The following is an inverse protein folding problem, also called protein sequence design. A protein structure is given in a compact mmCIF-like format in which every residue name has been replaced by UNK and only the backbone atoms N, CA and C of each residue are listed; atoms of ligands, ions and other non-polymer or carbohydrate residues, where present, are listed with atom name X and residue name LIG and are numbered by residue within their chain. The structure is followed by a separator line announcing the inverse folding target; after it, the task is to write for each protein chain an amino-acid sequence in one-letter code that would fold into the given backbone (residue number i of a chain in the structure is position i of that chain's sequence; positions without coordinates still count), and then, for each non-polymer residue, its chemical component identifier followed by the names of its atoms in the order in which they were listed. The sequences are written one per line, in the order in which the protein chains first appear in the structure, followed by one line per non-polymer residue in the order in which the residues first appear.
data_IF_390357713045
#
_entry.id   IF_390357713045
#
_cell.length_a   1.000
_cell.length_b   1.000
_cell.length_c   1.000
_cell.angle_alpha   90.00
_cell.angle_beta   90.00
_cell.angle_gamma   90.00
#
_symmetry.space_group_name_H-M   'P 1'
#
loop_
_entity.id
_entity.type
_entity.pdbx_description
1 polymer ?
#
# COMPACT_ATOMS: atom_id res chain seq x y z
N UNK A 1 -58.88 -33.61 -10.31
CA UNK A 1 -59.57 -35.26 -9.90
C UNK A 1 -58.64 -35.75 -8.84
N UNK A 2 -58.92 -35.83 -7.52
CA UNK A 2 -58.31 -36.95 -6.59
C UNK A 2 -58.56 -38.48 -7.03
N UNK A 3 -58.08 -39.55 -6.65
CA UNK A 3 -58.87 -40.81 -6.49
C UNK A 3 -57.06 -41.50 -5.85
N UNK A 4 -57.72 -42.31 -4.20
CA UNK A 4 -56.59 -42.49 -3.07
C UNK A 4 -56.58 -43.77 -4.01
N UNK A 5 -55.46 -44.59 -3.39
CA UNK A 5 -55.57 -45.77 -2.89
C UNK A 5 -53.95 -46.27 -2.50
N UNK A 6 -53.63 -46.79 -1.34
CA UNK A 6 -54.06 -47.57 -0.28
C UNK A 6 -53.71 -47.74 1.18
N UNK A 7 -54.71 -48.49 1.94
CA UNK A 7 -54.42 -48.52 3.01
C UNK A 7 -53.09 -48.67 3.61
N UNK A 8 -52.78 -49.15 4.56
CA UNK A 8 -51.51 -49.60 5.53
C UNK A 8 -52.54 -50.16 6.53
N UNK A 9 -52.23 -52.07 5.97
CA UNK A 9 -53.60 -53.32 7.26
C UNK A 9 -52.08 -53.27 8.02
N UNK A 10 -52.33 -52.88 9.14
CA UNK A 10 -51.28 -53.37 10.50
C UNK A 10 -52.06 -54.87 10.97
N UNK A 11 -50.62 -55.84 10.80
CA UNK A 11 -51.68 -56.63 10.98
C UNK A 11 -51.04 -57.24 12.18
N UNK A 12 -52.10 -57.92 13.35
CA UNK A 12 -52.20 -57.85 14.77
C UNK A 12 -51.22 -59.11 15.19
N UNK A 13 -50.07 -58.26 16.12
CA UNK A 13 -49.11 -59.61 16.13
C UNK A 13 -50.02 -60.31 17.57
N UNK A 14 -50.57 -61.87 18.04
CA UNK A 14 -51.34 -62.34 18.69
C UNK A 14 -50.99 -62.46 19.92
N UNK A 15 -49.66 -61.62 20.33
CA UNK A 15 -49.18 -62.10 21.80
C UNK A 15 -49.37 -61.01 22.82
N UNK A 16 -49.76 -59.61 22.26
CA UNK A 16 -49.94 -58.78 23.54
C UNK A 16 -51.39 -58.54 23.84
N UNK A 17 -52.31 -59.59 23.43
CA UNK A 17 -54.16 -59.58 24.08
C UNK A 17 -54.24 -60.28 25.49
N UNK A 18 -53.09 -59.92 26.36
CA UNK A 18 -53.51 -60.39 27.87
C UNK A 18 -52.18 -59.24 28.34
N UNK A 19 -53.08 -58.40 29.16
CA UNK A 19 -52.63 -57.33 29.84
C UNK A 19 -53.58 -56.35 30.38
N UNK A 20 -54.33 -56.59 30.81
CA UNK A 20 -55.94 -55.60 31.10
C UNK A 20 -54.84 -54.35 32.39
N UNK A 21 -54.83 -53.00 31.58
CA UNK A 21 -54.30 -52.12 32.31
C UNK A 21 -54.84 -51.86 33.65
N UNK A 22 -54.24 -51.90 34.54
CA UNK A 22 -54.33 -50.87 35.93
C UNK A 22 -53.13 -51.55 36.98
N UNK A 23 -51.77 -50.62 37.21
CA UNK A 23 -51.47 -49.94 38.39
C UNK A 23 -50.70 -51.05 39.80
N UNK A 24 -49.38 -50.56 40.23
CA UNK A 24 -48.20 -49.95 39.46
C UNK A 24 -46.62 -50.40 39.96
N UNK A 25 -45.62 -49.94 39.50
CA UNK A 25 -44.68 -49.86 39.59
C UNK A 25 -43.64 -51.16 40.69
N UNK A 26 -42.73 -52.24 40.49
CA UNK A 26 -41.56 -51.54 39.84
C UNK A 26 -41.06 -52.87 38.78
N UNK A 27 -40.73 -52.24 37.84
CA UNK A 27 -40.15 -52.75 36.67
C UNK A 27 -38.42 -52.43 37.36
N UNK A 28 -37.78 -53.76 37.94
CA UNK A 28 -36.26 -53.23 37.97
C UNK A 28 -35.72 -52.83 36.89
N UNK A 29 -34.70 -51.73 37.20
CA UNK A 29 -34.25 -50.89 36.08
C UNK A 29 -33.08 -51.90 35.19
N UNK A 30 -32.81 -53.18 35.67
CA UNK A 30 -32.89 -54.25 34.63
C UNK A 30 -33.24 -54.43 33.69
N UNK A 31 -34.66 -54.79 33.97
CA UNK A 31 -35.84 -55.38 33.25
C UNK A 31 -36.52 -54.64 32.41
N UNK A 32 -36.21 -53.49 32.75
CA UNK A 32 -37.15 -51.94 32.06
C UNK A 32 -35.89 -51.86 30.98
N UNK A 33 -34.07 -51.79 31.26
CA UNK A 33 -33.32 -51.51 30.29
C UNK A 33 -33.29 -52.60 29.05
N UNK A 34 -33.27 -53.67 29.90
CA UNK A 34 -34.01 -55.14 28.93
C UNK A 34 -34.85 -55.15 27.55
N UNK A 35 -36.07 -54.82 28.65
CA UNK A 35 -37.46 -54.78 27.58
C UNK A 35 -37.04 -53.56 26.23
N UNK A 36 -36.97 -52.39 26.75
CA UNK A 36 -36.04 -51.55 25.85
C UNK A 36 -34.97 -51.82 24.61
N UNK A 37 -34.00 -52.41 25.35
CA UNK A 37 -33.06 -53.13 24.56
C UNK A 37 -33.80 -53.87 23.53
N UNK A 38 -34.96 -54.78 23.91
CA UNK A 38 -35.19 -55.52 23.12
C UNK A 38 -36.20 -54.83 22.04
N UNK A 39 -36.62 -53.88 22.41
CA UNK A 39 -38.06 -53.42 22.05
C UNK A 39 -36.88 -52.21 20.75
N UNK A 40 -35.67 -51.71 21.02
CA UNK A 40 -35.07 -51.01 20.11
C UNK A 40 -33.78 -51.91 19.22
N UNK A 41 -33.85 -53.54 19.62
CA UNK A 41 -33.14 -54.47 19.13
C UNK A 41 -33.87 -54.34 17.90
N UNK A 42 -35.49 -55.27 17.90
CA UNK A 42 -36.04 -55.44 17.41
C UNK A 42 -36.79 -54.23 15.95
N UNK A 43 -36.81 -53.23 16.46
CA UNK A 43 -37.06 -52.21 16.11
C UNK A 43 -36.12 -51.91 14.80
N UNK A 44 -34.98 -51.85 15.43
CA UNK A 44 -33.65 -51.70 14.20
C UNK A 44 -33.40 -52.78 13.56
N UNK A 45 -33.75 -54.05 14.00
CA UNK A 45 -33.67 -55.18 12.87
C UNK A 45 -34.51 -55.54 12.30
N UNK A 46 -36.20 -54.84 12.23
CA UNK A 46 -37.18 -54.38 11.33
C UNK A 46 -36.57 -53.75 10.28
N UNK A 47 -35.90 -52.04 10.52
CA UNK A 47 -35.79 -51.10 10.09
C UNK A 47 -34.68 -51.55 8.71
N UNK A 48 -33.75 -52.32 9.22
CA UNK A 48 -32.32 -52.92 8.68
C UNK A 48 -33.28 -53.72 7.57
N UNK A 49 -34.02 -54.95 7.98
CA UNK A 49 -35.04 -55.58 6.85
C UNK A 49 -35.89 -54.85 5.72
N UNK A 50 -36.40 -53.74 6.54
CA UNK A 50 -36.93 -53.11 4.99
C UNK A 50 -35.85 -52.42 4.30
N UNK A 51 -34.76 -51.73 4.79
CA UNK A 51 -33.70 -51.36 3.78
C UNK A 51 -32.59 -51.86 3.36
N UNK A 52 -32.61 -53.36 2.55
CA UNK A 52 -31.64 -53.78 2.53
C UNK A 52 -30.87 -53.10 0.96
N UNK A 53 -29.29 -53.25 1.82
CA UNK A 53 -28.20 -52.21 0.79
C UNK A 53 -28.54 -52.11 -0.72
N UNK A 54 -28.74 -51.05 -1.39
CA UNK A 54 -28.09 -51.13 -2.46
C UNK A 54 -27.03 -51.41 -2.75
N UNK A 55 -26.75 -52.73 -3.53
CA UNK A 55 -25.48 -53.47 -3.92
C UNK A 55 -25.22 -52.67 -4.96
N UNK A 56 -24.33 -51.99 -4.80
CA UNK A 56 -23.30 -51.51 -5.83
C UNK A 56 -22.38 -52.79 -6.57
N UNK A 57 -22.89 -52.86 -7.61
CA UNK A 57 -22.48 -54.02 -9.11
C UNK A 57 -20.97 -53.41 -9.01
N UNK A 58 -19.88 -53.70 -8.65
CA UNK A 58 -18.63 -54.00 -9.13
C UNK A 58 -18.26 -54.95 -8.08
N UNK A 59 -18.91 -56.30 -8.76
CA UNK A 59 -17.94 -57.47 -8.79
C UNK A 59 -16.93 -57.23 -9.80
N UNK A 60 -15.63 -57.45 -9.68
CA UNK A 60 -14.15 -57.86 -10.15
C UNK A 60 -13.85 -58.58 -9.52
N UNK A 61 -13.38 -59.75 -8.94
CA UNK A 61 -12.62 -60.82 -8.82
C UNK A 61 -11.23 -60.67 -8.29
N UNK A 62 -11.32 -61.25 -7.33
CA UNK A 62 -10.23 -62.26 -6.60
C UNK A 62 -10.23 -62.87 -5.29
N UNK A 63 -10.18 -64.48 -5.71
CA UNK A 63 -9.95 -65.88 -4.75
C UNK A 63 -8.52 -65.35 -4.05
N UNK A 64 -9.03 -66.02 -2.51
CA UNK A 64 -7.72 -66.69 -2.26
C UNK A 64 -6.41 -66.04 -1.35
N UNK A 65 -6.45 -66.43 -0.40
CA UNK A 65 -5.67 -66.70 0.46
C UNK A 65 -5.49 -66.26 2.09
N UNK A 66 -5.56 -67.23 2.89
CA UNK A 66 -5.38 -67.39 4.53
C UNK A 66 -3.92 -67.10 4.80
N UNK A 67 -3.60 -65.64 5.34
CA UNK A 67 -2.54 -66.24 6.59
C UNK A 67 -2.11 -65.10 7.82
N UNK A 68 -2.53 -66.10 8.91
CA UNK A 68 -2.27 -64.75 9.80
C UNK A 68 -0.73 -64.32 10.59
N UNK A 69 -1.13 -62.48 10.66
CA UNK A 69 0.23 -62.41 11.63
C UNK A 69 -0.45 -60.89 11.95
N UNK A 70 -0.32 -60.93 13.46
CA UNK A 70 -0.22 -60.20 14.57
C UNK A 70 -0.13 -58.40 13.90
N UNK A 71 -1.33 -57.63 14.17
CA UNK A 71 -1.43 -56.37 15.68
C UNK A 71 0.06 -55.47 15.67
N UNK A 72 -1.06 -53.92 15.51
CA UNK A 72 -0.66 -52.97 16.37
C UNK A 72 -1.42 -52.02 15.39
N UNK A 73 -1.90 -51.35 16.09
CA UNK A 73 -2.76 -50.95 17.43
C UNK A 73 -4.42 -50.24 17.15
N UNK A 74 -5.28 -49.70 18.00
CA UNK A 74 -6.30 -49.22 18.31
C UNK A 74 -6.49 -47.75 18.47
N UNK A 75 -7.32 -47.34 17.62
CA UNK A 75 -8.27 -46.41 18.50
C UNK A 75 -8.75 -45.75 16.84
N UNK A 76 -9.78 -45.56 16.24
CA UNK A 76 -11.70 -44.76 17.54
C UNK A 76 -12.37 -46.00 17.11
N UNK A 77 -12.86 -45.71 18.29
CA UNK A 77 -14.96 -46.59 17.97
C UNK A 77 -15.25 -47.68 17.22
N UNK A 78 -15.95 -48.53 17.67
CA UNK A 78 -16.68 -49.34 17.34
C UNK A 78 -17.67 -49.05 17.03
N UNK A 79 -17.62 -48.30 16.25
CA UNK A 79 -18.89 -47.47 16.06
C UNK A 79 -19.97 -48.02 15.11
N UNK A 80 -18.81 -48.75 13.86
CA UNK A 80 -19.44 -49.03 12.45
C UNK A 80 -20.28 -50.55 11.81
N UNK A 81 -20.84 -50.68 13.07
CA UNK A 81 -21.63 -52.21 13.11
C UNK A 81 -22.87 -52.28 12.40
N UNK A 82 -23.49 -51.10 12.32
CA UNK A 82 -25.02 -50.79 11.53
C UNK A 82 -24.67 -50.29 9.99
N UNK A 83 -25.33 -50.35 8.79
CA UNK A 83 -25.00 -49.94 7.62
C UNK A 83 -26.12 -49.02 7.87
N UNK A 84 -26.86 -48.49 8.87
CA UNK A 84 -27.73 -47.33 9.00
C UNK A 84 -26.49 -46.41 9.67
N UNK A 85 -25.94 -47.16 10.52
CA UNK A 85 -24.93 -45.55 10.82
C UNK A 85 -23.95 -45.41 9.99
N UNK A 86 -23.46 -46.36 8.78
CA UNK A 86 -22.27 -46.06 8.03
C UNK A 86 -23.21 -44.82 6.84
N UNK A 87 -24.45 -45.21 6.46
CA UNK A 87 -25.16 -44.48 6.03
C UNK A 87 -25.53 -42.82 6.18
N UNK A 88 -25.34 -43.16 7.49
CA UNK A 88 -25.89 -41.30 8.10
C UNK A 88 -24.64 -40.89 8.33
N UNK A 89 -23.66 -41.37 8.68
CA UNK A 89 -22.27 -40.98 8.77
C UNK A 89 -21.92 -40.38 7.16
N UNK A 90 -22.10 -41.50 6.31
CA UNK A 90 -21.79 -40.98 4.76
C UNK A 90 -22.18 -40.20 3.56
N UNK A 91 -23.74 -39.55 4.83
CA UNK A 91 -24.81 -38.49 4.42
C UNK A 91 -23.88 -37.31 5.13
N UNK A 92 -23.98 -37.67 6.16
CA UNK A 92 -23.09 -36.29 7.32
C UNK A 92 -21.73 -35.97 7.09
N UNK A 93 -20.95 -37.05 6.32
CA UNK A 93 -19.51 -36.61 5.44
C UNK A 93 -19.83 -36.23 4.34
N UNK A 94 -20.76 -36.25 3.56
CA UNK A 94 -20.61 -35.62 2.08
C UNK A 94 -20.28 -34.52 1.87
N UNK A 95 -19.41 -33.82 1.01
CA UNK A 95 -18.91 -32.62 0.77
C UNK A 95 -19.70 -31.55 0.06
N UNK A 96 -21.15 -32.18 0.09
CA UNK A 96 -21.66 -31.20 -0.35
C UNK A 96 -22.96 -30.59 0.65
N UNK A 97 -23.09 -31.45 1.85
CA UNK A 97 -23.88 -30.94 2.68
C UNK A 97 -22.73 -30.26 3.81
N UNK A 98 -21.86 -30.86 4.02
CA UNK A 98 -20.29 -29.82 4.27
C UNK A 98 -20.35 -28.64 3.51
N UNK A 99 -21.04 -28.09 2.87
CA UNK A 99 -20.84 -26.07 3.28
C UNK A 99 -21.06 -25.71 4.20
N UNK A 100 -19.89 -25.53 4.89
CA UNK A 100 -19.60 -24.89 6.04
C UNK A 100 -19.83 -23.21 5.89
N UNK A 101 -21.18 -22.71 6.53
CA UNK A 101 -21.60 -21.75 6.24
C UNK A 101 -20.70 -21.34 7.68
N UNK A 102 -19.18 -20.74 6.93
CA UNK A 102 -19.05 -19.77 7.97
C UNK A 102 -19.72 -18.87 8.94
N UNK A 103 -20.59 -19.11 9.37
CA UNK A 103 -21.72 -18.28 10.28
C UNK A 103 -21.50 -17.90 11.96
N UNK A 104 -20.80 -17.48 12.13
CA UNK A 104 -21.32 -16.57 13.54
C UNK A 104 -20.74 -17.34 14.57
N UNK A 105 -19.28 -17.48 14.48
CA UNK A 105 -18.57 -16.76 16.51
C UNK A 105 -17.75 -16.29 16.20
N UNK A 106 -18.39 -15.08 16.60
CA UNK A 106 -17.44 -13.93 17.09
C UNK A 106 -16.43 -14.25 17.69
N UNK A 107 -14.69 -13.83 17.17
CA UNK A 107 -13.68 -13.19 17.95
C UNK A 107 -12.69 -14.23 18.03
N UNK A 108 -12.40 -15.04 17.05
CA UNK A 108 -11.37 -15.75 16.64
C UNK A 108 -10.91 -15.69 15.22
N UNK A 109 -11.23 -14.29 14.39
CA UNK A 109 -10.11 -13.80 13.30
C UNK A 109 -8.80 -13.93 13.87
N UNK A 110 -8.30 -14.51 14.28
CA UNK A 110 -6.83 -14.94 13.98
C UNK A 110 -6.55 -14.27 12.40
N UNK A 111 -6.09 -13.12 12.60
CA UNK A 111 -5.81 -11.96 11.35
C UNK A 111 -5.45 -13.08 10.08
N UNK A 112 -6.12 -13.83 9.45
CA UNK A 112 -6.12 -14.21 8.25
C UNK A 112 -5.14 -13.43 7.28
N UNK A 113 -3.39 -13.69 7.04
CA UNK A 113 -2.63 -13.22 6.18
C UNK A 113 -3.23 -12.46 5.18
N UNK A 114 -2.77 -11.16 4.77
CA UNK A 114 -4.01 -11.01 3.37
C UNK A 114 -2.99 -11.16 1.89
N UNK A 115 -1.56 -11.88 2.52
CA UNK A 115 -1.33 -12.76 1.19
C UNK A 115 -1.83 -14.06 1.10
N UNK A 116 -2.40 -14.89 1.89
CA UNK A 116 -2.90 -16.10 2.00
C UNK A 116 -4.29 -15.97 1.38
N UNK A 117 -5.19 -15.08 1.44
CA UNK A 117 -5.96 -14.61 1.19
C UNK A 117 -5.90 -14.18 -0.80
N UNK A 118 -4.85 -13.67 -1.01
CA UNK A 118 -4.32 -13.13 -2.20
C UNK A 118 -3.91 -14.67 -3.00
N UNK A 119 -3.07 -15.40 -2.30
CA UNK A 119 -2.71 -17.16 -3.43
C UNK A 119 -4.27 -17.67 -3.15
N UNK A 120 -4.88 -17.67 -2.62
CA UNK A 120 -6.45 -18.24 -2.88
C UNK A 120 -7.34 -17.53 -4.01
N UNK A 121 -7.07 -16.42 -3.95
CA UNK A 121 -8.08 -15.99 -5.10
C UNK A 121 -7.35 -16.00 -6.17
N UNK A 122 -5.93 -15.71 -6.35
CA UNK A 122 -4.18 -16.44 -7.75
C UNK A 122 -5.08 -18.03 -7.99
N UNK A 123 -4.94 -18.60 -7.14
CA UNK A 123 -5.31 -20.24 -7.04
C UNK A 123 -6.68 -20.31 -7.80
N UNK A 124 -7.75 -19.90 -7.91
CA UNK A 124 -9.06 -19.89 -8.20
C UNK A 124 -9.03 -18.57 -9.48
N UNK A 125 -8.64 -18.39 -10.01
CA UNK A 125 -8.58 -17.62 -11.04
C UNK A 125 -9.35 -16.21 -10.70
N UNK A 126 -9.37 -15.95 -9.97
CA UNK A 126 -10.49 -14.60 -9.57
C UNK A 126 -9.71 -13.10 -9.22
N UNK A 127 -8.34 -13.48 -9.21
CA UNK A 127 -7.16 -12.38 -8.80
C UNK A 127 -7.79 -10.88 -9.71
N UNK A 128 -8.04 -9.63 -9.60
CA UNK A 128 -8.04 -8.19 -10.09
C UNK A 128 -6.60 -7.34 -10.14
N UNK A 129 -6.84 -6.40 -10.89
CA UNK A 129 -5.67 -5.60 -10.11
C UNK A 129 -6.17 -4.43 -9.12
N UNK A 130 -7.45 -4.62 -8.91
CA UNK A 130 -8.30 -3.96 -7.85
C UNK A 130 -8.29 -4.46 -6.39
N UNK A 131 -7.79 -6.22 -6.79
CA UNK A 131 -8.14 -6.76 -5.39
C UNK A 131 -6.65 -6.71 -5.13
N UNK A 132 -5.31 -6.83 -6.04
CA UNK A 132 -3.95 -6.98 -5.86
C UNK A 132 -3.67 -6.00 -5.25
N UNK A 133 -4.22 -4.47 -5.50
CA UNK A 133 -4.07 -3.14 -4.66
C UNK A 133 -4.95 -3.32 -3.44
N UNK A 134 -5.61 -3.92 -3.01
CA UNK A 134 -6.68 -3.73 -1.60
C UNK A 134 -5.88 -4.62 -1.03
N UNK A 135 -5.11 -5.98 -1.29
CA UNK A 135 -4.23 -6.97 -0.68
C UNK A 135 -2.85 -6.34 -0.11
N UNK A 136 -2.00 -5.45 -1.32
CA UNK A 136 -0.62 -5.19 -0.87
C UNK A 136 -0.95 -3.55 -0.12
N UNK A 137 -2.55 -3.51 -0.14
CA UNK A 137 -2.55 -1.90 0.82
C UNK A 137 -2.82 -2.69 2.19
N UNK A 138 -3.67 -3.46 2.41
CA UNK A 138 -3.93 -4.22 3.57
C UNK A 138 -2.61 -4.62 4.29
N UNK A 139 -1.68 -5.46 3.29
CA UNK A 139 -0.51 -5.75 4.13
C UNK A 139 0.49 -4.78 4.33
N UNK A 140 0.75 -2.91 3.93
CA UNK A 140 1.35 -2.39 4.20
C UNK A 140 0.68 -1.55 5.23
N UNK A 141 -0.82 -2.14 5.40
CA UNK A 141 -1.12 -1.24 6.72
C UNK A 141 -1.34 -1.91 8.12
N UNK A 142 -1.15 -3.56 7.73
CA UNK A 142 -0.73 -4.57 8.62
C UNK A 142 1.01 -3.93 9.46
N UNK A 143 1.98 -4.28 8.60
CA UNK A 143 3.27 -3.45 8.68
C UNK A 143 3.60 -2.28 9.38
N UNK A 144 2.52 -0.97 8.82
CA UNK A 144 2.64 -0.11 9.59
C UNK A 144 2.48 -0.23 11.35
N UNK A 145 1.24 -0.77 11.50
CA UNK A 145 0.53 -1.37 12.69
C UNK A 145 1.36 -2.51 13.15
N UNK A 146 2.49 -3.25 12.65
CA UNK A 146 2.98 -4.01 13.87
C UNK A 146 4.43 -3.27 14.00
N UNK A 147 5.06 -3.65 15.19
CA UNK A 147 6.51 -3.27 15.91
C UNK A 147 7.74 -3.18 14.88
N UNK A 148 7.79 -2.94 13.87
CA UNK A 148 8.35 -3.23 13.02
C UNK A 148 9.20 -1.99 13.16
N UNK A 149 10.56 -1.82 13.23
CA UNK A 149 11.81 -0.49 13.50
C UNK A 149 11.64 0.26 12.33
N UNK A 150 11.42 -0.55 10.86
CA UNK A 150 11.51 0.05 9.60
C UNK A 150 10.34 -0.44 8.85
N UNK A 151 9.51 0.22 8.17
CA UNK A 151 8.48 -0.26 7.29
C UNK A 151 8.80 -0.99 6.10
N UNK A 152 10.36 -0.43 5.41
CA UNK A 152 10.68 -1.27 4.19
C UNK A 152 11.59 -2.36 5.10
N UNK A 153 11.71 -2.39 5.96
CA UNK A 153 12.60 -3.77 6.11
C UNK A 153 11.12 -5.08 6.63
N UNK A 154 10.24 -4.28 7.25
CA UNK A 154 8.35 -5.30 7.30
C UNK A 154 8.00 -5.79 5.64
N UNK A 155 8.43 -4.58 4.91
CA UNK A 155 8.14 -4.99 3.41
C UNK A 155 9.04 -5.58 2.77
N UNK A 156 10.76 -5.83 2.69
CA UNK A 156 11.18 -6.92 2.10
C UNK A 156 11.13 -8.23 2.72
N UNK A 157 10.90 -8.51 4.38
CA UNK A 157 10.25 -9.47 4.82
C UNK A 157 8.81 -10.35 4.54
N UNK A 158 8.02 -9.27 4.27
CA UNK A 158 6.83 -9.78 3.67
C UNK A 158 6.87 -10.63 1.96
N UNK A 159 7.73 -10.06 1.52
CA UNK A 159 7.69 -10.63 -0.16
C UNK A 159 6.56 -10.61 -0.48
N UNK A 160 5.50 -9.63 0.11
CA UNK A 160 4.52 -9.02 -0.66
C UNK A 160 4.26 -8.90 -2.32
N UNK A 161 5.67 -7.79 -2.72
CA UNK A 161 5.88 -7.03 -3.92
C UNK A 161 6.22 -8.44 -4.90
N UNK A 162 7.44 -9.15 -4.80
CA UNK A 162 7.29 -10.41 -5.45
C UNK A 162 6.61 -11.16 -5.62
N UNK A 163 5.54 -11.65 -4.66
CA UNK A 163 4.40 -12.52 -5.29
C UNK A 163 3.63 -12.24 -6.52
N UNK A 164 2.90 -10.83 -5.85
CA UNK A 164 2.05 -9.91 -6.71
C UNK A 164 2.84 -9.67 -8.33
N UNK A 165 4.14 -9.76 -8.36
CA UNK A 165 5.14 -9.49 -9.16
C UNK A 165 4.80 -10.62 -10.17
N UNK A 166 5.15 -12.09 -9.69
CA UNK A 166 4.80 -13.43 -9.88
C UNK A 166 3.70 -13.56 -10.82
N UNK A 167 2.85 -12.75 -10.05
CA UNK A 167 1.29 -13.72 -10.65
C UNK A 167 1.07 -12.17 -11.76
N UNK A 168 1.62 -11.22 -11.86
CA UNK A 168 1.38 -10.25 -13.59
C UNK A 168 1.99 -10.84 -14.27
N UNK A 169 3.17 -11.53 -13.76
CA UNK A 169 4.33 -11.99 -15.26
C UNK A 169 3.59 -13.05 -15.48
N UNK A 170 2.99 -13.83 -14.83
CA UNK A 170 2.02 -15.26 -15.00
C UNK A 170 0.74 -14.87 -15.82
N UNK A 171 0.04 -13.81 -15.61
CA UNK A 171 -1.16 -13.49 -16.02
C UNK A 171 -0.94 -12.60 -17.32
N UNK A 172 0.27 -12.68 -17.86
CA UNK A 172 0.50 -11.82 -19.10
C UNK A 172 0.07 -10.46 -19.29
N UNK A 173 -0.55 -10.04 -18.03
CA UNK A 173 -0.76 -8.24 -17.93
C UNK A 173 0.16 -7.93 -17.53
N UNK A 174 1.37 -8.02 -17.82
CA UNK A 174 2.80 -7.52 -18.07
C UNK A 174 2.95 -6.74 -19.45
N UNK A 175 2.09 -7.69 -20.22
CA UNK A 175 2.60 -7.12 -21.70
C UNK A 175 1.03 -6.20 -22.02
N UNK A 176 0.30 -6.01 -21.03
CA UNK A 176 -0.90 -4.77 -21.40
C UNK A 176 -0.46 -3.61 -20.32
N UNK A 177 -0.34 -2.18 -21.11
CA UNK A 177 0.10 -1.45 -19.84
C UNK A 177 -1.12 -0.79 -19.28
N UNK A 178 -2.46 -0.72 -18.78
CA UNK A 178 -3.74 -1.10 -18.39
C UNK A 178 -3.41 -1.42 -17.18
N UNK A 179 -2.67 -1.90 -16.61
CA UNK A 179 -2.38 -1.60 -15.04
C UNK A 179 -1.11 -0.54 -14.34
N UNK A 180 -0.62 0.17 -15.44
CA UNK A 180 0.12 1.90 -15.26
C UNK A 180 -0.67 2.53 -15.46
N UNK A 181 -2.43 2.13 -15.63
CA UNK A 181 -2.78 3.65 -15.55
C UNK A 181 -3.57 3.99 -14.03
N UNK A 182 -3.40 2.55 -13.29
CA UNK A 182 -4.01 2.75 -11.72
C UNK A 182 -2.64 3.40 -10.99
N UNK A 183 -2.85 4.72 -10.99
CA UNK A 183 -1.66 5.28 -10.33
C UNK A 183 -1.30 4.68 -8.69
N UNK A 184 -2.48 4.73 -8.14
CA UNK A 184 -2.66 4.13 -6.57
C UNK A 184 -1.92 2.95 -6.24
N UNK A 185 -2.22 1.80 -7.28
CA UNK A 185 -1.52 0.68 -7.12
C UNK A 185 0.01 0.53 -7.88
N UNK A 186 0.18 1.81 -8.49
CA UNK A 186 1.32 1.62 -9.26
C UNK A 186 2.66 2.33 -8.05
N UNK A 187 1.67 2.83 -7.44
CA UNK A 187 2.70 3.32 -6.04
C UNK A 187 2.86 2.72 -5.13
N UNK A 188 1.65 1.81 -4.56
CA UNK A 188 2.43 1.00 -3.81
C UNK A 188 3.40 -0.22 -3.89
N UNK A 189 2.64 -0.65 -5.69
CA UNK A 189 4.10 -1.41 -6.07
C UNK A 189 5.40 -0.84 -6.42
N UNK A 190 5.38 0.19 -6.82
CA UNK A 190 6.89 0.69 -6.62
C UNK A 190 7.50 0.45 -5.16
N UNK A 191 7.01 1.02 -4.42
CA UNK A 191 7.53 1.35 -3.31
C UNK A 191 7.97 -0.43 -2.33
N UNK A 192 6.88 -1.66 -2.57
CA UNK A 192 7.58 -2.85 -2.65
C UNK A 192 8.27 -3.27 -3.39
N UNK A 193 8.66 -2.60 -4.83
CA UNK A 193 10.00 -3.38 -5.36
C UNK A 193 11.13 -2.58 -5.04
N UNK A 194 10.88 -1.66 -4.39
CA UNK A 194 12.46 -0.77 -3.99
C UNK A 194 12.52 -1.21 -2.24
N UNK A 195 11.23 -1.60 -1.68
CA UNK A 195 11.76 -2.56 -0.59
C UNK A 195 12.38 -4.25 -0.63
N UNK A 196 11.99 -4.59 -1.89
CA UNK A 196 12.28 -5.93 -2.37
C UNK A 196 13.44 -5.98 -2.79
N UNK A 197 14.14 -4.87 -3.69
CA UNK A 197 15.55 -4.81 -4.39
C UNK A 197 15.31 -5.10 -6.20
N UNK A 198 13.74 -5.42 -5.94
CA UNK A 198 13.14 -5.89 -7.78
C UNK A 198 13.59 -4.59 -8.57
N UNK A 199 14.00 -3.25 -8.25
CA UNK A 199 14.34 -2.10 -9.06
C UNK A 199 14.49 -2.27 -10.90
N UNK A 200 14.78 -3.83 -11.08
CA UNK A 200 15.31 -4.00 -12.49
C UNK A 200 14.17 -4.55 -13.15
N UNK A 201 13.12 -4.81 -12.79
CA UNK A 201 11.69 -5.61 -12.99
C UNK A 201 10.82 -4.15 -13.15
N UNK A 202 11.22 -2.82 -12.78
CA UNK A 202 10.42 -1.36 -12.35
C UNK A 202 11.32 -0.32 -13.26
N UNK A 203 11.92 -1.04 -13.80
CA UNK A 203 13.13 -0.28 -15.00
C UNK A 203 12.52 -0.83 -16.51
N UNK A 204 12.33 -2.10 -16.43
CA UNK A 204 11.16 -2.68 -17.48
C UNK A 204 10.09 -2.03 -17.88
N UNK A 205 9.38 -1.57 -16.78
CA UNK A 205 7.92 -0.79 -16.91
C UNK A 205 8.11 0.68 -17.32
N UNK A 206 9.72 1.14 -17.07
CA UNK A 206 9.55 2.25 -17.04
C UNK A 206 10.48 2.21 -18.38
N UNK A 207 11.52 1.79 -18.96
CA UNK A 207 11.42 1.62 -20.61
C UNK A 207 10.39 1.53 -21.46
N UNK A 208 9.84 0.74 -21.06
CA UNK A 208 8.47 0.29 -22.25
C UNK A 208 7.59 1.70 -22.00
N UNK A 209 7.31 2.41 -20.75
CA UNK A 209 6.48 3.45 -20.87
C UNK A 209 7.07 4.64 -21.48
N UNK A 210 8.92 4.63 -21.42
CA UNK A 210 9.52 6.00 -22.04
C UNK A 210 9.63 5.95 -23.67
N UNK A 211 9.50 4.14 -24.09
CA UNK A 211 9.52 4.32 -25.61
C UNK A 211 8.18 4.75 -26.46
N UNK A 212 7.06 4.88 -25.18
CA UNK A 212 6.17 5.82 -25.67
C UNK A 212 5.94 6.33 -25.51
N UNK A 213 6.51 7.37 -25.17
CA UNK A 213 6.72 9.00 -25.12
C UNK A 213 6.94 9.68 -26.27
N UNK A 214 7.44 8.96 -27.48
CA UNK A 214 7.73 9.61 -29.15
C UNK A 214 5.88 9.57 -29.33
N UNK A 215 5.25 9.09 -28.93
CA UNK A 215 4.15 8.98 -29.63
C UNK A 215 3.39 9.71 -28.84
N UNK A 216 4.23 10.50 -27.70
CA UNK A 216 3.06 11.17 -26.83
C UNK A 216 3.77 12.54 -26.83
N UNK A 217 4.39 13.15 -27.57
CA UNK A 217 5.27 14.09 -28.24
C UNK A 217 4.62 14.75 -29.01
N UNK A 218 3.18 13.77 -30.39
CA UNK A 218 2.53 14.38 -31.00
C UNK A 218 1.11 14.91 -30.75
N UNK A 219 0.86 14.93 -29.82
CA UNK A 219 -0.11 15.01 -29.02
C UNK A 219 -0.12 16.83 -28.51
N UNK A 220 -0.92 17.33 -28.83
CA UNK A 220 -1.21 18.75 -27.91
C UNK A 220 -1.91 19.06 -27.15
N UNK A 221 -2.09 20.20 -26.21
CA UNK A 221 -2.94 20.64 -25.13
C UNK A 221 -2.68 20.00 -23.97
N UNK A 222 -4.72 19.31 -24.00
CA UNK A 222 -4.71 19.12 -22.44
C UNK A 222 -4.55 17.01 -22.42
N UNK A 223 -4.53 16.60 -23.47
CA UNK A 223 -4.28 15.37 -23.81
C UNK A 223 -2.86 14.96 -23.64
N UNK A 224 -1.94 15.92 -24.55
CA UNK A 224 -0.49 15.66 -23.64
C UNK A 224 -0.05 15.74 -22.22
N UNK A 225 -0.56 16.40 -21.81
CA UNK A 225 -0.37 16.23 -20.27
C UNK A 225 -0.93 15.39 -19.51
N UNK A 226 -2.00 14.82 -19.54
CA UNK A 226 -2.15 13.48 -19.30
C UNK A 226 -1.55 12.27 -19.71
N UNK A 227 -1.50 12.15 -21.12
CA UNK A 227 -0.57 11.38 -21.70
C UNK A 227 0.92 11.62 -21.26
N UNK A 228 1.47 12.29 -20.77
CA UNK A 228 2.77 12.37 -20.22
C UNK A 228 2.82 12.19 -18.42
N UNK A 229 1.52 12.43 -17.59
CA UNK A 229 1.84 12.11 -16.53
C UNK A 229 1.41 10.33 -16.60
N UNK A 230 0.89 9.62 -17.43
CA UNK A 230 1.26 8.33 -17.64
C UNK A 230 2.25 7.63 -17.44
N UNK A 231 2.86 8.40 -18.94
CA UNK A 231 4.54 7.57 -19.57
C UNK A 231 5.45 8.31 -18.46
N UNK A 232 5.36 9.84 -17.71
CA UNK A 232 6.61 9.72 -16.58
C UNK A 232 6.07 9.48 -15.02
N UNK A 233 4.70 9.14 -14.97
CA UNK A 233 4.15 8.50 -13.97
C UNK A 233 5.11 7.48 -13.20
N UNK A 234 5.01 6.05 -14.02
CA UNK A 234 6.39 5.23 -13.58
C UNK A 234 7.53 5.60 -12.71
N UNK A 235 8.32 7.03 -13.87
CA UNK A 235 9.98 7.37 -12.88
C UNK A 235 9.37 8.50 -12.05
N UNK A 236 8.42 8.84 -11.68
CA UNK A 236 8.03 9.67 -10.76
C UNK A 236 7.67 8.74 -9.15
N UNK A 237 6.88 7.67 -9.55
CA UNK A 237 7.00 7.20 -8.85
C UNK A 237 7.99 6.24 -8.06
N UNK A 238 8.46 5.72 -9.02
CA UNK A 238 10.32 5.04 -8.81
C UNK A 238 11.01 6.25 -7.89
N UNK A 239 11.13 6.76 -8.17
CA UNK A 239 11.91 8.44 -7.56
C UNK A 239 11.35 8.67 -6.16
N UNK A 240 9.72 8.96 -6.32
CA UNK A 240 9.33 8.91 -5.11
C UNK A 240 9.44 7.41 -3.94
N UNK A 241 9.78 6.35 -4.57
CA UNK A 241 9.70 5.09 -3.90
C UNK A 241 11.41 5.44 -2.87
N UNK A 242 12.46 5.32 -4.02
CA UNK A 242 13.40 5.61 -3.60
C UNK A 242 13.70 6.75 -2.39
N UNK A 243 12.99 7.76 -3.00
CA UNK A 243 13.26 9.21 -1.47
C UNK A 243 12.21 9.07 -0.30
N UNK A 244 11.55 8.04 -0.26
CA UNK A 244 10.69 7.48 0.51
C UNK A 244 10.90 7.19 1.68
N UNK A 245 11.10 8.05 2.67
CA UNK A 245 11.41 8.01 4.02
C UNK A 245 10.35 6.79 4.70
N UNK A 246 10.63 5.61 4.97
CA UNK A 246 9.79 5.04 5.00
C UNK A 246 10.07 5.00 7.12
N UNK A 247 11.06 5.33 7.88
CA UNK A 247 11.72 5.09 9.26
C UNK A 247 13.04 5.52 9.23
N UNK A 248 13.77 4.68 8.20
CA UNK A 248 15.27 5.14 8.69
C UNK A 248 15.94 6.27 7.55
N UNK A 249 16.74 6.64 8.23
CA UNK A 249 17.63 8.00 7.84
C UNK A 249 18.17 7.32 6.14
N UNK A 250 17.39 6.86 5.29
CA UNK A 250 18.32 6.66 3.95
C UNK A 250 18.61 7.96 3.23
N UNK A 251 19.67 8.27 2.71
CA UNK A 251 20.37 8.62 2.23
C UNK A 251 19.32 9.17 0.61
N UNK A 252 19.67 9.93 0.04
CA UNK A 252 18.45 10.41 -1.33
C UNK A 252 19.76 10.01 -2.27
N UNK A 253 20.28 9.43 -1.97
CA UNK A 253 22.07 8.88 -3.51
C UNK A 253 21.03 7.83 -3.99
N UNK A 254 20.31 7.27 -4.02
CA UNK A 254 19.15 6.00 -4.34
C UNK A 254 18.77 6.89 -5.36
N UNK A 255 17.53 7.78 -5.20
CA UNK A 255 17.28 9.09 -5.66
C UNK A 255 18.08 9.44 -6.77
N UNK A 256 19.02 9.85 -6.65
CA UNK A 256 19.90 10.77 -7.65
C UNK A 256 20.60 9.57 -8.68
N UNK A 257 20.60 8.68 -7.70
CA UNK A 257 21.16 7.57 -8.63
C UNK A 257 20.42 7.40 -10.18
N UNK A 258 19.34 7.08 -9.88
CA UNK A 258 17.84 6.59 -10.29
C UNK A 258 17.62 7.34 -11.52
N UNK A 259 17.89 9.02 -10.90
CA UNK A 259 18.09 10.32 -12.05
C UNK A 259 18.70 10.05 -12.96
N UNK A 260 19.93 10.10 -12.75
CA UNK A 260 21.10 9.82 -13.70
C UNK A 260 20.91 8.39 -14.44
N UNK A 261 20.62 7.26 -13.97
CA UNK A 261 20.25 6.23 -14.95
C UNK A 261 18.85 6.65 -15.89
N UNK A 262 17.91 7.39 -15.74
CA UNK A 262 17.15 7.51 -16.44
C UNK A 262 17.12 8.28 -17.36
N UNK A 263 18.48 9.25 -16.91
CA UNK A 263 19.47 10.63 -17.98
C UNK A 263 19.71 9.66 -19.40
N UNK A 264 20.43 8.97 -18.82
CA UNK A 264 21.12 7.42 -19.36
C UNK A 264 20.54 7.12 -20.64
N UNK A 265 18.98 6.53 -20.38
CA UNK A 265 18.25 6.11 -20.96
C UNK A 265 17.81 6.95 -22.04
N UNK A 266 18.04 8.22 -21.86
CA UNK A 266 17.53 9.74 -22.71
C UNK A 266 18.28 10.27 -23.80
N UNK A 267 19.74 9.84 -23.59
CA UNK A 267 20.96 10.64 -24.30
C UNK A 267 20.99 10.30 -26.00
N UNK A 268 19.54 10.26 -26.58
CA UNK A 268 19.53 10.78 -27.75
C UNK A 268 18.50 11.58 -28.25
N UNK A 269 17.59 12.14 -27.09
CA UNK A 269 16.96 12.81 -26.98
C UNK A 269 17.47 14.61 -27.20
N UNK A 270 16.57 15.44 -27.51
CA UNK A 270 16.88 16.98 -28.13
C UNK A 270 16.81 17.13 -26.06
N UNK A 271 16.86 18.53 -25.67
CA UNK A 271 17.08 19.00 -24.52
C UNK A 271 15.93 19.71 -23.94
N UNK A 272 14.90 19.69 -24.57
CA UNK A 272 13.52 20.44 -24.43
C UNK A 272 12.56 19.37 -24.12
N UNK A 273 13.00 17.86 -24.85
CA UNK A 273 12.32 16.28 -24.25
C UNK A 273 12.57 16.17 -23.23
N UNK A 274 13.91 15.80 -23.07
CA UNK A 274 14.65 15.14 -21.56
C UNK A 274 14.11 16.20 -20.54
N UNK A 275 13.49 17.85 -20.93
CA UNK A 275 12.89 18.40 -19.83
C UNK A 275 11.58 17.97 -19.17
N UNK A 276 10.89 17.86 -20.36
CA UNK A 276 9.68 17.35 -20.41
C UNK A 276 9.26 15.83 -19.69
N UNK A 277 10.49 15.06 -19.93
CA UNK A 277 10.60 13.88 -19.02
C UNK A 277 11.09 13.71 -17.47
N UNK A 278 12.03 14.68 -17.65
CA UNK A 278 12.88 14.16 -16.47
C UNK A 278 12.65 15.66 -15.42
N UNK A 279 11.61 16.69 -16.43
CA UNK A 279 11.92 18.18 -15.01
C UNK A 279 10.49 17.30 -13.85
N UNK A 280 9.74 16.51 -14.19
CA UNK A 280 8.67 16.33 -12.82
C UNK A 280 9.24 15.57 -11.56
N UNK A 281 10.00 14.75 -11.98
CA UNK A 281 10.82 13.83 -10.47
C UNK A 281 11.95 14.55 -10.46
N UNK A 282 13.05 15.56 -11.14
CA UNK A 282 13.24 16.21 -11.02
C UNK A 282 13.00 17.93 -10.06
N UNK A 283 12.80 18.46 -10.04
CA UNK A 283 11.61 19.21 -9.24
C UNK A 283 11.26 18.68 -8.02
N UNK A 284 10.80 17.25 -7.80
CA UNK A 284 10.29 16.51 -6.51
C UNK A 284 12.08 16.13 -5.80
N UNK A 285 12.70 15.69 -6.60
CA UNK A 285 14.17 16.17 -5.75
C UNK A 285 15.00 16.95 -5.37
N UNK A 286 14.66 18.15 -6.62
CA UNK A 286 14.78 19.60 -5.76
C UNK A 286 14.32 20.32 -4.53
N UNK A 287 13.13 19.31 -4.57
CA UNK A 287 12.48 19.99 -3.10
C UNK A 287 12.64 19.50 -2.11
N UNK A 288 12.91 18.06 -2.53
CA UNK A 288 13.03 17.23 -1.25
C UNK A 288 14.44 17.43 -0.80
N UNK A 289 15.38 17.91 -1.19
CA UNK A 289 17.02 18.44 -1.21
C UNK A 289 16.80 19.61 -0.19
N UNK A 290 16.24 20.65 -0.75
CA UNK A 290 15.60 22.10 -0.67
C UNK A 290 14.79 21.98 0.87
N UNK A 291 13.96 21.24 0.74
CA UNK A 291 12.43 21.33 1.83
C UNK A 291 13.16 19.82 2.45
N UNK A 292 13.76 19.59 3.55
CA UNK A 292 13.97 18.42 4.20
C UNK A 292 12.95 18.40 5.26
N UNK A 293 12.12 17.01 4.74
CA UNK A 293 10.79 17.52 5.73
C UNK A 293 11.38 16.31 7.05
N UNK A 294 12.62 16.09 7.07
CA UNK A 294 13.08 15.08 8.13
C UNK A 294 14.51 15.18 8.29
N UNK A 295 15.05 15.02 9.45
CA UNK A 295 16.81 15.15 9.46
C UNK A 295 17.30 13.69 8.87
N UNK A 296 17.56 14.19 7.54
CA UNK A 296 17.89 13.09 6.92
C UNK A 296 20.10 13.20 6.74
N UNK A 297 20.23 12.00 6.13
CA UNK A 297 22.06 12.02 6.29
C UNK A 297 22.34 13.00 4.85
N UNK A 298 23.60 13.72 4.93
CA UNK A 298 24.03 14.08 3.93
C UNK A 298 24.37 13.21 2.47
N UNK A 299 23.96 13.36 1.52
CA UNK A 299 23.71 12.79 -0.15
C UNK A 299 25.61 12.66 -0.28
N UNK A 300 26.16 11.20 -0.46
CA UNK A 300 27.25 11.25 -1.39
C UNK A 300 27.94 12.24 -2.56
N UNK A 301 28.90 12.65 -2.32
CA UNK A 301 29.21 13.91 -3.27
C UNK A 301 29.22 13.09 -4.09
N UNK A 302 29.60 12.08 -4.77
CA UNK A 302 29.29 11.33 -6.42
C UNK A 302 28.11 11.03 -6.64
N UNK A 303 27.13 11.34 -6.42
CA UNK A 303 25.24 10.69 -6.21
C UNK A 303 25.13 12.39 -6.46
N UNK A 304 25.41 13.48 -5.71
CA UNK A 304 25.16 14.76 -5.45
C UNK A 304 25.46 15.64 -6.84
N UNK A 305 26.97 15.18 -6.66
CA UNK A 305 27.29 16.08 -8.31
C UNK A 305 26.52 15.83 -9.75
N UNK A 306 26.32 13.86 -9.83
CA UNK A 306 25.68 14.03 -10.82
C UNK A 306 24.31 14.04 -10.84
N UNK A 307 23.66 14.35 -9.81
CA UNK A 307 22.14 15.09 -9.66
C UNK A 307 22.56 16.58 -10.64
N UNK A 308 23.36 17.50 -9.82
CA UNK A 308 23.88 18.65 -10.42
C UNK A 308 23.79 18.81 -11.94
N UNK A 309 25.05 17.73 -12.33
CA UNK A 309 25.65 18.05 -13.61
C UNK A 309 23.79 17.78 -14.53
N UNK A 310 22.54 17.05 -13.94
CA UNK A 310 21.43 17.22 -14.65
C UNK A 310 20.09 18.37 -14.18
N UNK A 311 20.77 19.22 -13.95
CA UNK A 311 19.63 20.82 -14.04
C UNK A 311 19.46 21.46 -14.47
N UNK A 312 20.51 21.71 -15.52
CA UNK A 312 20.21 22.44 -16.82
C UNK A 312 19.22 21.63 -18.19
N UNK A 313 19.28 20.30 -17.39
CA UNK A 313 18.40 19.30 -18.25
C UNK A 313 16.75 19.26 -17.73
N UNK A 314 16.84 19.34 -16.45
CA UNK A 314 15.61 19.10 -15.87
C UNK A 314 14.91 20.70 -15.82
N UNK A 315 15.47 21.93 -15.50
CA UNK A 315 15.09 22.94 -15.25
C UNK A 315 15.41 23.88 -16.48
N UNK A 316 13.78 24.51 -17.25
CA UNK A 316 14.28 25.78 -18.11
C UNK A 316 15.27 27.20 -17.42
N UNK A 317 15.00 27.18 -15.85
CA UNK A 317 15.67 28.29 -14.95
C UNK A 317 16.57 27.74 -14.16
N UNK A 318 18.07 26.84 -14.58
CA UNK A 318 19.03 26.23 -13.80
C UNK A 318 19.72 26.70 -12.88
N UNK A 319 19.65 28.23 -12.95
CA UNK A 319 20.85 29.13 -12.29
C UNK A 319 20.03 29.08 -10.69
N UNK A 320 18.69 29.37 -10.78
CA UNK A 320 18.17 29.17 -9.50
C UNK A 320 18.51 28.00 -8.39
N UNK A 321 18.23 26.89 -9.26
CA UNK A 321 18.43 25.49 -8.38
C UNK A 321 19.87 25.30 -8.14
N UNK A 322 20.32 25.71 -9.11
CA UNK A 322 21.80 25.63 -8.83
C UNK A 322 22.38 26.31 -7.57
N UNK A 323 22.73 27.62 -7.28
CA UNK A 323 22.12 28.63 -5.95
C UNK A 323 22.03 28.03 -4.95
N UNK A 324 21.19 27.31 -5.06
CA UNK A 324 20.31 26.64 -3.69
C UNK A 324 21.61 25.52 -3.39
N UNK A 325 21.31 24.46 -4.41
CA UNK A 325 22.40 23.29 -4.24
C UNK A 325 23.87 22.89 -3.96
N UNK A 326 24.12 24.17 -4.54
CA UNK A 326 25.45 24.85 -4.50
C UNK A 326 25.88 24.77 -3.11
N UNK A 327 24.89 25.97 -2.41
CA UNK A 327 24.97 26.16 -0.57
C UNK A 327 24.68 24.71 0.18
N UNK A 328 24.14 23.87 -0.18
CA UNK A 328 23.58 22.52 0.01
C UNK A 328 24.82 21.59 0.17
N UNK A 329 25.72 21.83 -0.44
CA UNK A 329 26.60 20.63 -0.90
C UNK A 329 27.14 20.34 -0.32
N UNK A 330 27.21 18.54 0.02
CA UNK A 330 27.51 17.75 1.49
C UNK A 330 29.76 17.91 2.06
N UNK A 331 30.35 18.81 0.84
CA UNK A 331 31.36 18.49 0.96
C UNK A 331 32.17 19.92 0.75
N UNK A 332 31.19 20.91 -0.10
CA UNK A 332 32.10 22.40 -0.25
C UNK A 332 31.04 22.96 -0.72
N UNK A 333 30.03 23.71 0.58
CA UNK A 333 29.03 24.31 0.52
C UNK A 333 29.51 26.04 -0.37
N UNK A 334 29.28 26.12 -1.34
CA UNK A 334 29.39 27.29 -2.10
C UNK A 334 28.33 28.28 -2.43
N UNK A 335 28.73 29.79 -1.50
CA UNK A 335 27.60 30.55 -1.21
C UNK A 335 27.47 31.77 -2.64
N UNK A 336 29.00 31.74 -3.43
CA UNK A 336 29.07 32.94 -4.43
C UNK A 336 27.84 32.69 -5.65
N UNK A 337 27.55 31.30 -5.77
CA UNK A 337 25.97 31.17 -7.07
C UNK A 337 24.85 31.67 -6.31
N UNK A 338 24.82 31.93 -5.06
CA UNK A 338 23.58 32.14 -3.81
C UNK A 338 23.59 33.54 -4.44
N UNK A 339 24.50 34.23 -4.15
CA UNK A 339 24.57 36.34 -3.74
C UNK A 339 24.52 36.60 -5.38
N UNK A 340 25.22 35.74 -6.54
CA UNK A 340 25.38 36.05 -8.01
C UNK A 340 23.29 35.99 -8.25
N UNK A 341 23.17 34.89 -7.84
CA UNK A 341 21.49 34.97 -8.06
C UNK A 341 20.75 35.91 -7.37
N UNK A 342 20.60 36.19 -6.08
CA UNK A 342 19.91 36.97 -5.34
C UNK A 342 20.26 38.52 -6.31
N UNK A 343 22.00 38.91 -6.60
CA UNK A 343 22.02 40.18 -7.43
C UNK A 343 21.19 40.45 -8.71
N UNK A 344 21.48 39.14 -9.65
CA UNK A 344 21.03 39.18 -10.77
C UNK A 344 19.04 39.62 -10.20
N UNK A 345 18.48 38.85 -9.67
CA UNK A 345 16.94 39.10 -9.33
C UNK A 345 16.90 40.27 -8.68
N UNK A 346 17.52 41.04 -7.67
CA UNK A 346 17.79 42.47 -7.38
C UNK A 346 17.53 43.52 -8.53
N UNK A 347 18.45 43.17 -9.40
CA UNK A 347 18.81 44.17 -10.61
C UNK A 347 17.73 44.13 -11.51
N UNK A 348 16.79 42.72 -11.95
CA UNK A 348 15.49 42.41 -12.28
C UNK A 348 14.42 43.19 -11.92
N UNK A 349 14.40 43.56 -10.40
CA UNK A 349 13.29 43.49 -9.96
C UNK A 349 12.94 45.26 -9.64
N UNK A 350 14.18 45.59 -9.48
CA UNK A 350 14.37 46.97 -10.13
C UNK A 350 13.98 47.78 -11.32
N UNK A 351 14.19 46.98 -12.49
CA UNK A 351 13.63 47.35 -13.19
C UNK A 351 12.20 47.10 -13.70
N UNK A 352 11.45 46.09 -12.88
CA UNK A 352 10.02 45.81 -12.91
C UNK A 352 9.08 46.49 -11.96
N UNK A 353 8.86 48.00 -12.00
CA UNK A 353 7.79 48.33 -11.36
C UNK A 353 6.85 47.95 -10.93
N UNK A 354 6.39 47.87 -9.42
CA UNK A 354 5.80 47.14 -8.73
C UNK A 354 4.50 46.53 -9.63
N UNK A 355 4.59 45.31 -9.62
CA UNK A 355 3.81 44.56 -9.72
C UNK A 355 2.51 43.90 -8.55
N UNK A 356 2.33 44.95 -8.11
CA UNK A 356 1.18 44.58 -6.76
C UNK A 356 0.52 43.22 -6.22
N UNK A 357 0.87 42.62 -5.62
CA UNK A 357 0.19 41.71 -4.46
C UNK A 357 -0.73 40.44 -5.18
N UNK A 358 -0.16 39.56 -6.20
CA UNK A 358 -0.68 38.44 -5.97
C UNK A 358 0.05 37.28 -4.51
N UNK A 359 -0.46 36.87 -4.45
CA UNK A 359 -0.64 35.89 -3.49
C UNK A 359 0.79 35.19 -3.74
N UNK A 360 1.64 34.50 -2.17
CA UNK A 360 2.99 34.03 -2.40
C UNK A 360 3.23 33.17 -3.58
N UNK A 361 3.70 33.90 -4.34
CA UNK A 361 3.92 32.34 -5.63
C UNK A 361 5.24 31.18 -5.13
N UNK A 362 4.92 29.79 -5.54
CA UNK A 362 5.79 28.67 -4.85
C UNK A 362 7.57 29.05 -4.89
N UNK A 363 7.16 30.29 -5.94
CA UNK A 363 8.77 30.77 -6.73
C UNK A 363 9.20 31.58 -5.41
N UNK A 364 8.44 32.33 -5.04
CA UNK A 364 8.76 33.51 -3.73
C UNK A 364 9.37 32.76 -2.58
N UNK A 365 8.73 31.82 -2.41
CA UNK A 365 8.70 31.09 -1.04
C UNK A 365 10.09 30.34 -1.50
N UNK A 366 10.42 29.71 -2.71
CA UNK A 366 11.82 29.22 -2.89
C UNK A 366 13.22 30.60 -2.61
N UNK A 367 12.50 31.75 -3.55
CA UNK A 367 13.38 32.94 -3.50
C UNK A 367 14.12 33.05 -1.64
N UNK A 368 12.75 33.32 -0.46
CA UNK A 368 12.99 33.72 0.81
C UNK A 368 13.45 32.47 1.27
N UNK A 369 13.61 31.30 1.06
CA UNK A 369 14.11 30.13 1.73
C UNK A 369 15.81 30.24 1.15
N UNK A 370 16.20 30.17 -0.60
CA UNK A 370 17.81 30.53 -0.63
C UNK A 370 18.14 31.82 0.05
N UNK A 371 17.10 32.64 0.72
CA UNK A 371 17.69 34.20 1.02
C UNK A 371 17.90 33.27 2.44
N UNK A 372 17.55 32.91 3.51
CA UNK A 372 17.21 32.83 4.18
C UNK A 372 18.71 31.42 4.47
N UNK A 373 18.83 30.36 3.90
CA UNK A 373 19.39 29.67 4.26
C UNK A 373 21.10 30.47 4.14
N UNK A 374 21.45 31.60 2.57
CA UNK A 374 22.63 31.91 2.27
C UNK A 374 22.55 32.81 3.44
N UNK A 375 22.12 33.52 4.09
CA UNK A 375 22.20 34.12 5.50
C UNK A 375 22.55 33.91 6.02
N UNK A 376 21.81 32.69 6.63
CA UNK A 376 22.45 32.11 7.89
C UNK A 376 23.88 31.52 7.73
N UNK A 377 24.22 30.90 6.74
CA UNK A 377 25.52 30.31 6.34
C UNK A 377 26.29 31.44 6.12
N UNK A 378 26.64 32.44 5.73
CA UNK A 378 27.00 33.80 5.77
C UNK A 378 27.42 34.20 6.81
N UNK A 379 26.11 33.91 8.02
CA UNK A 379 26.60 34.82 9.44
C UNK A 379 27.74 33.52 10.18
N UNK A 380 27.38 32.23 9.81
CA UNK A 380 28.53 31.07 10.17
C UNK A 380 30.01 31.26 10.09
N UNK A 381 29.69 31.81 8.71
CA UNK A 381 30.69 32.02 8.08
C UNK A 381 31.59 33.46 8.31
N UNK A 382 31.45 34.42 9.22
CA UNK A 382 31.58 35.54 9.73
C UNK A 382 31.96 36.58 8.64
N UNK A 383 30.85 36.38 7.57
CA UNK A 383 30.81 37.51 6.14
C UNK A 383 29.25 37.96 6.22
N UNK A 384 29.55 38.83 7.22
CA UNK A 384 28.51 40.16 7.99
C UNK A 384 28.10 41.08 6.62
N UNK A 385 29.09 41.38 6.16
CA UNK A 385 28.45 42.52 5.18
C UNK A 385 27.69 41.77 3.76
N UNK A 386 28.12 40.76 3.64
CA UNK A 386 27.16 40.07 2.28
C UNK A 386 25.68 39.61 3.25
N UNK A 387 25.54 39.36 4.28
CA UNK A 387 24.58 38.55 4.84
C UNK A 387 24.09 39.76 5.27
N UNK A 388 24.24 40.85 5.41
CA UNK A 388 23.28 42.43 5.50
C UNK A 388 22.90 42.39 4.05
N UNK A 389 23.66 42.43 3.24
CA UNK A 389 23.16 42.62 1.58
C UNK A 389 22.05 41.95 1.56
N UNK A 390 22.00 40.17 1.63
CA UNK A 390 20.82 39.68 1.45
C UNK A 390 19.48 39.48 2.58
N UNK A 391 20.05 39.58 3.54
CA UNK A 391 19.11 40.46 4.46
C UNK A 391 18.26 41.42 4.36
N UNK A 392 19.17 42.66 3.60
CA UNK A 392 18.15 44.28 2.92
C UNK A 392 17.41 43.55 1.89
N UNK A 393 17.79 42.70 0.70
CA UNK A 393 17.04 42.39 -0.34
C UNK A 393 15.80 41.67 -0.12
N UNK A 394 15.69 40.74 0.92
CA UNK A 394 14.90 40.11 1.31
C UNK A 394 13.92 41.14 1.96
N UNK A 395 13.95 41.73 3.43
CA UNK A 395 13.32 43.03 3.23
C UNK A 395 12.78 43.47 2.44
N UNK A 396 13.11 43.99 1.65
CA UNK A 396 12.81 45.20 0.64
C UNK A 396 11.72 44.37 -0.33
N UNK A 397 12.04 43.03 -0.62
CA UNK A 397 11.28 42.80 -1.44
C UNK A 397 9.69 41.65 -1.42
N UNK A 398 10.68 40.96 -0.13
CA UNK A 398 9.62 39.74 0.98
C UNK A 398 8.86 40.17 1.87
N UNK A 399 8.75 41.61 2.52
CA UNK A 399 8.15 42.44 3.58
C UNK A 399 6.67 41.69 4.70
N UNK A 400 5.92 40.92 2.95
CA UNK A 400 4.54 40.66 4.05
C UNK A 400 5.16 39.12 4.09
N UNK A 401 5.70 38.28 3.76
CA UNK A 401 5.75 36.95 3.90
C UNK A 401 6.74 36.26 5.07
N UNK A 402 7.59 37.61 5.40
CA UNK A 402 8.41 37.61 6.97
C UNK A 402 8.45 38.30 8.06
N UNK A 403 6.43 38.62 7.81
CA UNK A 403 5.71 38.99 8.78
C UNK A 403 6.08 40.62 9.12
N UNK A 404 6.97 41.15 8.18
CA UNK A 404 7.66 42.48 9.10
C UNK A 404 6.62 43.64 8.87
N UNK A 405 5.49 43.74 7.74
CA UNK A 405 4.41 44.53 7.78
C UNK A 405 3.72 44.53 9.17
N UNK A 406 3.38 43.32 9.54
CA UNK A 406 2.57 43.11 10.49
C UNK A 406 3.04 43.67 11.72
N UNK A 407 4.62 43.28 11.91
CA UNK A 407 5.19 44.08 13.34
C UNK A 407 5.40 45.45 13.16
N UNK A 408 5.35 45.48 11.83
CA UNK A 408 5.76 47.23 11.83
C UNK A 408 4.27 48.35 12.35
N UNK A 409 2.85 47.37 11.40
CA UNK A 409 1.62 47.72 12.32
C UNK A 409 1.16 47.41 13.52
N UNK A 410 1.57 46.70 14.40
CA UNK A 410 1.73 46.46 15.78
C UNK A 410 2.52 47.59 16.41
N UNK A 411 3.59 47.95 15.97
CA UNK A 411 4.59 48.40 16.25
C UNK A 411 4.20 49.88 16.17
N UNK A 412 3.50 50.56 15.14
CA UNK A 412 2.74 52.05 14.95
C UNK A 412 1.22 52.21 15.71
N UNK A 413 0.44 50.84 15.69
CA UNK A 413 -0.58 50.75 16.68
C UNK A 413 -0.30 50.87 18.30
N UNK A 414 1.01 50.58 18.40
CA UNK A 414 1.20 50.78 19.96
C UNK A 414 1.98 52.52 20.23
N UNK A 415 2.64 52.55 19.21
CA UNK A 415 3.16 54.13 19.38
C UNK A 415 1.91 54.72 19.50
N UNK A 416 0.74 54.61 18.51
CA UNK A 416 -0.51 55.46 18.54
C UNK A 416 -1.14 55.61 19.92
N UNK A 417 -1.22 54.29 20.43
CA UNK A 417 -1.85 53.93 21.67
C UNK A 417 -1.05 54.91 23.17
N UNK A 418 0.11 54.73 22.92
CA UNK A 418 1.10 55.02 23.67
C UNK A 418 0.65 56.43 23.84
N UNK A 419 0.81 57.26 22.63
CA UNK A 419 0.63 58.69 22.21
C UNK A 419 -0.89 59.25 22.77
N UNK A 420 -1.85 58.27 22.39
CA UNK A 420 -3.25 58.76 23.38
C UNK A 420 -3.55 58.26 24.60
N UNK A 421 -2.29 57.93 25.20
CA UNK A 421 -2.44 57.64 26.77
C UNK A 421 -1.82 58.66 27.52
N UNK A 422 -1.20 59.17 27.17
CA UNK A 422 -0.05 60.72 27.27
C UNK A 422 -1.14 61.98 27.16
N UNK A 423 -1.76 61.73 25.90
CA UNK A 423 -2.73 62.70 25.76
C UNK A 423 -4.05 63.05 26.88
N UNK A 424 -4.53 61.43 27.02
CA UNK A 424 -5.30 61.52 28.53
C UNK A 424 -4.73 61.95 29.31
N UNK A 425 -3.49 61.96 29.77
CA UNK A 425 -3.17 62.28 31.09
C UNK A 425 -2.48 63.35 30.46
N UNK A 426 -2.62 64.52 29.68
CA UNK A 426 -2.42 65.70 29.67
C UNK A 426 -3.68 66.62 29.74
N UNK A 427 -5.09 65.85 29.30
CA UNK A 427 -6.17 66.32 29.18
C UNK A 427 -6.73 66.63 30.70
N UNK A 428 -6.56 65.62 32.03
CA UNK A 428 -6.76 65.73 32.83
C UNK A 428 -5.66 66.64 34.50
N UNK A 429 -4.89 67.09 33.31
CA UNK A 429 -4.30 67.87 34.57
C UNK A 429 -4.50 69.42 34.26
#
# INVERSE_FOLDING_TARGET
MFRPSQSLLFRPMPVLNKLKIHHPLPLNPRESKQLLNLLTTSFRQQLDSEHPQFRDSTAITSLNHHTSRRSRRSSLSDHERTPTDRHMHSLLTNPLFNLSLESGDSNVVLSKDPMDIFNKAVANGMMTTSDAKACLAAKKSQIVRSSVLSVRDGMKESGAGLQVLKWLVSSGTTNRTDFLEDIAFMKIMMEYMVAEGLQEAAWKWVKRSLENFSKVLLLSGEDFVAAQKEVVGPLLLLVKAEAADSTSPTSLDAAFMTMSRAAGYLGGLSTSEMTRILGPPGWFLIRATVMPRSTRPRPSESAFESFLSLIPVISKSPARYLAHLSLLHPTKPNPDLALDYIRSINASMSKKNARQSKAATESDHHNIQLGLDTANYLLVQHRYTEADEVMEFLRTHYPKQLGIKEMRQLEQAKAEASSLELLERLGLA
#
